data_IF_839151620305
#
_entry.id   IF_839151620305
#
_cell.length_a   1.000
_cell.length_b   1.000
_cell.length_c   1.000
_cell.angle_alpha   90.00
_cell.angle_beta   90.00
_cell.angle_gamma   90.00
#
_symmetry.space_group_name_H-M   'P 1'
#
loop_
_entity.id
_entity.type
_entity.pdbx_description
1 polymer ?
#
# COMPACT_ATOMS: atom_id res chain seq x y z
N UNK A 1 46.80 -77.95 0.74
CA UNK A 1 45.40 -77.32 1.31
C UNK A 1 45.54 -75.28 0.84
N UNK A 2 44.79 -75.35 -0.26
CA UNK A 2 44.89 -74.43 -1.06
C UNK A 2 43.75 -73.15 -0.97
N UNK A 3 44.23 -72.29 -0.12
CA UNK A 3 42.73 -71.24 0.07
C UNK A 3 42.89 -69.77 -1.15
N UNK A 4 41.70 -69.85 -1.70
CA UNK A 4 41.96 -68.99 -2.64
C UNK A 4 41.34 -67.18 -2.48
N UNK A 5 41.94 -66.26 -2.99
CA UNK A 5 41.85 -65.02 -3.15
C UNK A 5 40.33 -64.19 -3.25
N UNK A 6 40.12 -63.77 -2.54
CA UNK A 6 38.95 -62.91 -2.42
C UNK A 6 38.98 -61.46 -3.06
N UNK A 7 38.42 -61.29 -4.19
CA UNK A 7 38.28 -60.11 -4.75
C UNK A 7 37.10 -59.11 -4.51
N UNK A 8 37.66 -57.66 -4.26
CA UNK A 8 36.66 -56.95 -3.70
C UNK A 8 35.81 -56.54 -5.30
N UNK A 9 34.41 -56.33 -4.84
CA UNK A 9 33.89 -55.30 -6.07
C UNK A 9 33.68 -54.09 -6.55
N UNK A 10 34.14 -53.39 -7.20
CA UNK A 10 34.02 -52.12 -6.95
C UNK A 10 32.17 -51.72 -7.56
N UNK A 11 32.38 -50.59 -6.72
CA UNK A 11 30.58 -49.87 -6.83
C UNK A 11 30.95 -49.02 -7.93
N UNK A 12 30.28 -49.18 -8.72
CA UNK A 12 30.52 -47.69 -9.34
C UNK A 12 29.15 -47.22 -9.95
N UNK A 13 28.81 -46.54 -8.57
CA UNK A 13 27.87 -44.90 -8.56
C UNK A 13 27.68 -44.73 -9.77
N UNK A 14 26.88 -44.75 -10.37
CA UNK A 14 26.18 -44.20 -11.91
C UNK A 14 25.33 -43.30 -11.25
N UNK A 15 25.68 -41.76 -11.49
CA UNK A 15 25.25 -40.49 -11.64
C UNK A 15 23.77 -40.15 -12.44
N UNK A 16 23.02 -40.49 -11.71
CA UNK A 16 21.61 -40.43 -12.85
C UNK A 16 21.46 -38.76 -12.86
N UNK A 17 21.62 -38.50 -14.01
CA UNK A 17 21.45 -37.06 -14.62
C UNK A 17 20.02 -36.84 -14.55
N UNK A 18 19.80 -35.68 -13.37
CA UNK A 18 17.81 -35.53 -14.01
C UNK A 18 18.16 -34.26 -14.63
N UNK A 19 17.40 -34.82 -15.81
CA UNK A 19 16.94 -33.39 -16.67
C UNK A 19 15.75 -32.44 -15.59
N UNK A 20 16.12 -31.96 -15.30
CA UNK A 20 14.91 -30.67 -15.04
C UNK A 20 14.34 -30.11 -15.97
N UNK A 21 13.15 -30.43 -16.82
CA UNK A 21 12.17 -29.80 -17.93
C UNK A 21 12.59 -28.33 -17.62
N UNK A 22 12.51 -27.50 -18.99
CA UNK A 22 12.83 -26.07 -18.77
C UNK A 22 11.28 -25.38 -18.58
N UNK A 23 11.32 -24.52 -17.65
CA UNK A 23 10.12 -23.90 -17.58
C UNK A 23 9.45 -23.34 -18.72
N UNK A 24 8.21 -23.45 -18.98
CA UNK A 24 7.46 -22.88 -19.89
C UNK A 24 7.64 -21.13 -20.19
N UNK A 25 7.71 -21.54 -21.57
CA UNK A 25 7.71 -19.53 -21.92
C UNK A 25 6.60 -18.66 -21.23
N UNK A 26 6.47 -17.63 -21.13
CA UNK A 26 5.69 -16.94 -20.03
C UNK A 26 4.83 -16.56 -21.47
N UNK A 27 3.33 -16.39 -21.10
CA UNK A 27 2.58 -16.05 -21.86
C UNK A 27 2.45 -14.79 -22.80
N UNK A 28 2.56 -14.53 -23.90
CA UNK A 28 2.36 -13.76 -24.77
C UNK A 28 1.92 -12.42 -24.31
N UNK A 29 2.67 -11.24 -24.67
CA UNK A 29 1.82 -10.16 -23.99
C UNK A 29 0.86 -10.17 -24.52
N UNK A 30 -0.53 -9.00 -23.59
CA UNK A 30 -1.83 -8.69 -24.26
C UNK A 30 -1.28 -7.97 -25.78
N UNK A 31 -2.27 -8.25 -26.72
CA UNK A 31 -2.47 -7.41 -27.41
C UNK A 31 -2.73 -5.60 -26.91
N UNK A 32 -2.59 -4.85 -28.40
CA UNK A 32 -2.59 -3.24 -27.58
C UNK A 32 -4.23 -3.41 -27.37
N UNK A 33 -3.99 -2.57 -26.01
CA UNK A 33 -5.43 -2.27 -25.61
C UNK A 33 -5.36 -0.67 -26.24
N UNK A 34 -6.87 -0.90 -26.19
CA UNK A 34 -7.63 0.50 -26.88
C UNK A 34 -7.52 1.61 -26.31
N UNK A 35 -6.77 2.80 -26.74
CA UNK A 35 -7.05 3.88 -25.82
C UNK A 35 -8.09 4.17 -24.95
N UNK A 36 -7.51 4.89 -23.63
CA UNK A 36 -8.72 4.83 -22.69
C UNK A 36 -8.58 6.34 -22.61
N UNK A 37 -10.43 6.79 -22.27
CA UNK A 37 -11.04 7.80 -22.37
C UNK A 37 -10.67 8.79 -20.52
N UNK A 38 -9.98 9.55 -20.09
CA UNK A 38 -9.92 9.73 -18.83
C UNK A 38 -11.42 10.80 -18.40
N UNK A 39 -11.77 10.70 -17.31
CA UNK A 39 -13.13 11.54 -16.78
C UNK A 39 -12.78 12.11 -15.40
N UNK A 40 -12.66 13.18 -15.62
CA UNK A 40 -12.70 13.88 -14.02
C UNK A 40 -13.50 13.70 -12.91
N UNK A 41 -13.32 13.88 -11.75
CA UNK A 41 -14.41 12.84 -10.84
C UNK A 41 -14.09 14.60 -10.23
N UNK A 42 -15.73 14.52 -9.62
CA UNK A 42 -16.28 15.15 -8.59
C UNK A 42 -15.81 15.60 -6.91
N UNK A 43 -15.11 16.60 -6.64
CA UNK A 43 -14.86 16.03 -5.12
C UNK A 43 -15.38 14.92 -4.41
N UNK A 44 -16.92 15.35 -4.02
CA UNK A 44 -17.63 14.30 -3.54
C UNK A 44 -17.90 12.80 -4.36
N UNK A 45 -17.55 12.82 -5.64
CA UNK A 45 -17.63 11.18 -6.38
C UNK A 45 -16.11 10.39 -5.40
N UNK A 46 -15.17 11.08 -5.96
CA UNK A 46 -13.38 10.96 -5.51
C UNK A 46 -14.03 10.39 -4.00
N UNK A 47 -13.80 11.59 -2.94
CA UNK A 47 -13.95 11.11 -1.74
C UNK A 47 -14.78 9.93 -1.38
N UNK A 48 -16.11 9.85 -1.62
CA UNK A 48 -16.88 8.68 -1.78
C UNK A 48 -16.12 7.37 -2.18
N UNK A 49 -15.23 7.19 -3.64
CA UNK A 49 -14.35 6.15 -3.80
C UNK A 49 -13.38 6.05 -2.78
N UNK A 50 -12.76 6.91 -2.14
CA UNK A 50 -11.52 6.72 -1.50
C UNK A 50 -11.77 6.14 -0.52
N UNK A 51 -13.11 6.61 0.43
CA UNK A 51 -13.76 6.33 1.24
C UNK A 51 -13.97 4.31 1.15
N UNK A 52 -14.44 3.82 0.00
CA UNK A 52 -14.21 2.69 -0.11
C UNK A 52 -13.43 1.94 -0.16
N UNK A 53 -12.38 2.37 -0.55
CA UNK A 53 -10.74 1.84 -0.45
C UNK A 53 -10.55 1.58 0.69
N UNK A 54 -9.99 0.17 1.06
CA UNK A 54 -9.25 -0.42 1.57
C UNK A 54 -8.04 0.23 2.37
N UNK A 55 -7.23 0.75 1.83
CA UNK A 55 -6.10 1.09 1.62
C UNK A 55 -5.86 2.28 1.06
N UNK A 56 -4.45 2.88 1.19
CA UNK A 56 -4.40 4.43 0.16
C UNK A 56 -2.64 4.60 0.62
N UNK A 57 -2.06 5.86 0.27
CA UNK A 57 -0.86 6.08 0.56
C UNK A 57 -0.65 7.37 0.84
N UNK A 58 -0.28 8.03 1.88
CA UNK A 58 -0.03 8.72 2.62
C UNK A 58 1.86 9.54 2.11
N UNK A 59 1.71 10.35 1.41
CA UNK A 59 2.44 11.19 0.62
C UNK A 59 2.75 12.57 1.78
N UNK A 60 4.35 12.39 2.65
CA UNK A 60 4.79 13.87 3.33
C UNK A 60 6.12 14.05 3.38
N UNK A 61 6.92 14.73 3.64
CA UNK A 61 7.84 15.19 3.17
C UNK A 61 8.62 15.13 4.61
N UNK A 62 9.80 14.34 4.51
CA UNK A 62 10.99 13.71 5.23
C UNK A 62 11.88 14.25 4.89
N UNK A 63 12.39 14.95 5.85
CA UNK A 63 14.00 15.69 5.42
C UNK A 63 14.15 16.46 4.30
N UNK A 64 13.13 17.33 4.08
CA UNK A 64 12.90 17.82 2.46
C UNK A 64 12.61 17.19 1.60
N UNK A 65 12.76 15.32 1.66
CA UNK A 65 12.22 14.73 0.27
C UNK A 65 11.14 13.75 0.50
N UNK A 66 10.51 13.62 -0.50
CA UNK A 66 9.08 13.16 -0.32
C UNK A 66 9.25 11.71 0.08
N UNK A 67 8.43 11.26 0.85
CA UNK A 67 8.42 10.04 1.76
C UNK A 67 6.88 9.28 1.40
N UNK A 68 6.67 7.73 0.95
CA UNK A 68 5.13 7.52 0.71
C UNK A 68 5.20 6.32 2.05
N UNK A 69 4.29 6.69 2.65
CA UNK A 69 3.96 4.50 3.35
C UNK A 69 2.45 4.30 2.80
N UNK A 70 2.35 2.98 2.74
CA UNK A 70 0.89 2.46 2.35
C UNK A 70 -0.12 2.54 4.20
N UNK A 71 -1.14 2.51 4.41
CA UNK A 71 -1.52 3.09 5.53
C UNK A 71 -3.57 2.63 5.37
N UNK A 72 -4.03 2.19 6.23
CA UNK A 72 -5.50 2.29 6.05
C UNK A 72 -6.06 3.28 6.59
N UNK A 73 -7.10 3.53 6.50
CA UNK A 73 -7.74 4.95 6.67
C UNK A 73 -9.41 4.63 7.27
N UNK A 74 -9.78 5.75 7.47
CA UNK A 74 -11.30 5.84 7.99
C UNK A 74 -11.83 7.16 7.09
N UNK A 75 -12.82 7.44 6.95
CA UNK A 75 -13.29 8.67 6.43
C UNK A 75 -14.17 8.96 7.75
N UNK A 76 -13.56 10.50 8.24
CA UNK A 76 -15.17 10.70 9.53
C UNK A 76 -15.37 12.23 9.12
N UNK A 77 -16.71 12.77 8.81
CA UNK A 77 -16.93 13.80 8.57
C UNK A 77 -16.17 14.65 6.74
N UNK A 78 -15.72 14.15 6.43
CA UNK A 78 -15.06 14.09 5.09
C UNK A 78 -13.39 14.57 5.48
N UNK A 79 -12.75 14.10 6.71
CA UNK A 79 -11.67 13.95 7.10
C UNK A 79 -11.09 12.27 6.59
N UNK A 80 -10.07 12.30 6.37
CA UNK A 80 -9.20 11.09 6.34
C UNK A 80 -8.44 10.76 7.84
N UNK A 81 -8.76 9.38 8.49
CA UNK A 81 -8.26 9.48 9.67
C UNK A 81 -7.34 8.10 9.21
N UNK A 82 -6.18 8.65 10.04
CA UNK A 82 -5.03 6.93 9.57
C UNK A 82 -4.54 7.26 11.05
N UNK A 83 -4.78 5.49 11.60
CA UNK A 83 -4.08 5.10 12.97
C UNK A 83 -2.41 5.33 12.38
N UNK A 84 -1.52 5.81 13.93
CA UNK A 84 -0.36 5.74 13.62
C UNK A 84 0.50 5.36 14.90
N UNK A 85 2.33 5.20 14.87
CA UNK A 85 2.65 5.43 16.69
C UNK A 85 2.97 6.50 16.85
N UNK A 86 3.14 7.06 18.41
CA UNK A 86 3.92 7.84 18.61
C UNK A 86 4.89 8.56 17.97
N UNK A 87 5.82 7.52 17.94
CA UNK A 87 7.46 7.79 17.39
C UNK A 87 7.06 7.95 15.80
N UNK A 88 5.98 7.90 15.18
CA UNK A 88 6.32 8.24 13.72
C UNK A 88 6.74 9.24 13.32
N UNK A 89 7.16 9.94 12.58
CA UNK A 89 7.45 10.87 11.78
C UNK A 89 6.95 11.40 11.39
N UNK A 90 5.22 11.34 10.80
CA UNK A 90 4.58 11.86 10.29
C UNK A 90 3.38 12.94 11.69
N UNK A 91 3.51 11.72 13.00
CA UNK A 91 3.03 12.24 14.27
C UNK A 91 3.98 13.20 14.37
N UNK A 92 5.26 12.98 14.91
CA UNK A 92 5.81 14.20 14.99
C UNK A 92 5.84 15.50 14.38
N UNK A 93 6.27 15.32 13.37
CA UNK A 93 5.76 16.51 11.66
C UNK A 93 4.09 17.28 11.99
N UNK A 94 3.08 16.38 12.35
CA UNK A 94 1.85 17.03 12.34
C UNK A 94 1.60 17.43 13.77
N UNK A 95 2.74 17.08 14.73
CA UNK A 95 3.18 18.32 15.89
C UNK A 95 3.56 19.36 16.18
N UNK A 96 4.37 19.45 15.57
CA UNK A 96 5.81 20.03 15.53
C UNK A 96 5.64 21.38 14.90
N UNK A 97 4.38 21.81 14.27
CA UNK A 97 3.94 23.16 12.94
C UNK A 97 3.20 23.92 13.71
N UNK A 98 3.72 24.12 15.39
CA UNK A 98 2.64 25.42 16.09
C UNK A 98 1.35 25.02 15.83
N UNK A 99 0.68 23.79 15.93
CA UNK A 99 -0.87 23.41 15.63
C UNK A 99 -1.66 23.50 14.15
N UNK A 100 -0.48 24.10 13.22
CA UNK A 100 -1.03 24.32 11.64
C UNK A 100 -1.00 22.89 10.67
N UNK A 101 -0.49 22.22 11.60
CA UNK A 101 -0.42 20.90 10.73
C UNK A 101 0.82 20.90 9.91
N UNK A 102 1.08 19.84 8.79
CA UNK A 102 1.93 19.71 8.20
C UNK A 102 1.13 19.29 6.73
N UNK A 103 1.15 19.66 5.65
CA UNK A 103 1.07 19.24 3.94
C UNK A 103 0.90 17.82 4.07
N UNK A 104 0.15 17.25 3.78
CA UNK A 104 0.37 15.74 2.84
C UNK A 104 -0.57 15.63 2.00
N UNK A 105 -0.22 14.52 1.27
CA UNK A 105 -0.57 14.22 -0.29
C UNK A 105 -1.40 12.85 0.61
N UNK A 106 -2.63 12.46 0.50
CA UNK A 106 -3.06 11.23 0.33
C UNK A 106 -3.54 10.51 -0.88
N UNK A 107 -3.83 9.23 -1.56
CA UNK A 107 -3.74 8.71 -2.52
C UNK A 107 -4.62 7.25 -2.70
N UNK A 108 -5.52 7.10 -2.98
CA UNK A 108 -5.91 5.65 -3.26
C UNK A 108 -6.73 5.50 -4.68
N UNK A 109 -6.54 3.99 -5.04
CA UNK A 109 -7.06 3.91 -6.43
C UNK A 109 -7.63 2.37 -6.23
N UNK A 110 -8.19 1.82 -7.38
CA UNK A 110 -8.55 0.99 -7.79
C UNK A 110 -8.56 0.66 -9.22
N UNK A 111 -7.40 0.23 -9.97
CA UNK A 111 -7.14 0.44 -11.24
C UNK A 111 -6.47 -0.85 -11.45
N UNK A 112 -7.28 -1.67 -12.39
CA UNK A 112 -6.97 -3.04 -12.95
C UNK A 112 -5.56 -3.04 -14.00
N UNK A 113 -4.88 -3.77 -13.58
CA UNK A 113 -3.24 -3.80 -14.09
C UNK A 113 -3.78 -4.30 -15.41
N UNK A 114 -4.63 -5.12 -16.38
CA UNK A 114 -4.86 -6.04 -17.34
C UNK A 114 -5.73 -4.57 -18.02
N UNK A 115 -6.68 -4.31 -17.70
CA UNK A 115 -7.24 -3.27 -18.81
C UNK A 115 -7.74 -1.79 -18.91
N UNK A 116 -6.49 -1.49 -17.45
CA UNK A 116 -6.23 -0.56 -17.21
C UNK A 116 -7.75 0.40 -17.10
N UNK A 117 -8.47 0.25 -16.57
CA UNK A 117 -9.81 0.65 -16.48
C UNK A 117 -10.25 1.07 -14.77
N UNK A 118 -10.30 1.72 -14.20
CA UNK A 118 -10.40 1.94 -12.75
C UNK A 118 -10.84 3.57 -12.55
N UNK A 119 -10.20 4.30 -11.16
CA UNK A 119 -9.94 5.66 -10.76
C UNK A 119 -8.81 5.87 -9.60
N UNK A 120 -8.41 6.52 -9.70
CA UNK A 120 -7.37 7.30 -8.58
C UNK A 120 -7.72 8.59 -8.36
N UNK A 121 -7.36 8.77 -7.17
CA UNK A 121 -7.94 9.89 -6.11
C UNK A 121 -6.91 10.46 -5.47
N UNK A 122 -6.26 11.73 -5.47
CA UNK A 122 -5.40 12.22 -4.52
C UNK A 122 -6.42 13.59 -3.73
N UNK A 123 -6.05 13.35 -2.27
CA UNK A 123 -6.54 13.82 -1.31
C UNK A 123 -5.35 14.79 -0.71
N UNK A 124 -5.09 16.18 -1.37
CA UNK A 124 -4.30 17.22 -0.37
C UNK A 124 -4.82 18.04 0.50
N UNK A 125 -4.02 18.28 1.44
CA UNK A 125 -4.33 19.42 2.84
C UNK A 125 -3.59 18.87 4.30
N UNK A 126 -4.14 19.76 5.29
CA UNK A 126 -3.06 19.71 6.31
C UNK A 126 -3.27 18.19 7.64
N UNK A 127 -2.75 17.59 7.40
CA UNK A 127 -2.30 16.60 8.76
C UNK A 127 -2.53 16.85 9.96
N UNK A 128 -3.41 16.89 10.94
CA UNK A 128 -3.07 17.28 12.16
C UNK A 128 -3.18 15.64 13.10
N UNK A 129 -2.59 15.76 14.37
CA UNK A 129 -2.83 14.80 15.54
C UNK A 129 -4.64 14.79 16.24
N UNK A 130 -4.57 13.33 16.47
CA UNK A 130 -5.97 13.40 16.99
C UNK A 130 -5.89 13.36 18.12
N UNK A 131 -6.01 14.41 19.37
CA UNK A 131 -5.50 14.76 21.03
C UNK A 131 -6.93 14.21 21.93
N UNK A 132 -8.13 14.16 21.37
CA UNK A 132 -9.59 14.06 21.88
C UNK A 132 -9.15 12.12 22.06
N UNK A 133 -8.80 11.76 23.27
CA UNK A 133 -8.85 10.36 23.98
C UNK A 133 -10.06 9.87 23.58
N UNK A 134 -11.67 10.20 23.43
CA UNK A 134 -12.47 9.38 22.87
C UNK A 134 -12.62 9.46 21.39
N UNK A 135 -12.12 9.88 20.57
CA UNK A 135 -12.00 9.90 19.16
C UNK A 135 -10.56 8.61 18.61
N UNK A 136 -9.87 8.98 20.10
CA UNK A 136 -8.77 7.81 19.22
C UNK A 136 -9.08 6.22 20.37
N UNK A 137 -10.26 6.15 21.15
CA UNK A 137 -10.35 5.04 21.45
C UNK A 137 -11.82 3.93 20.49
N UNK A 138 -12.59 5.67 19.90
CA UNK A 138 -13.53 5.29 18.61
C UNK A 138 -12.51 4.59 17.60
N UNK A 139 -11.68 5.43 17.04
CA UNK A 139 -10.22 4.66 16.02
C UNK A 139 -10.33 3.43 16.57
N UNK A 140 -9.52 3.72 17.48
CA UNK A 140 -9.30 2.14 17.81
C UNK A 140 -9.36 0.83 17.51
N UNK A 141 -11.24 0.54 17.80
CA UNK A 141 -12.08 0.13 17.51
C UNK A 141 -12.68 0.04 15.65
N UNK A 142 -12.47 1.04 15.49
CA UNK A 142 -12.69 1.00 13.78
C UNK A 142 -11.62 0.94 12.95
N UNK A 143 -10.35 0.86 13.09
CA UNK A 143 -9.48 0.97 11.89
C UNK A 143 -8.77 0.09 12.52
N UNK A 144 -8.48 -1.32 11.85
CA UNK A 144 -7.17 -2.53 12.23
C UNK A 144 -6.16 -1.73 11.48
N UNK A 145 -5.02 -1.68 12.10
CA UNK A 145 -3.56 -1.95 11.33
C UNK A 145 -3.09 -3.40 10.98
N UNK A 146 -2.57 -3.17 10.20
CA UNK A 146 -1.88 -4.17 9.87
C UNK A 146 -0.86 -4.91 9.99
N UNK A 147 0.66 -3.94 10.45
CA UNK A 147 0.99 -4.10 11.26
C UNK A 147 0.94 -4.37 12.75
N UNK A 148 1.58 -5.47 12.80
CA UNK A 148 1.49 -6.37 14.33
C UNK A 148 1.98 -5.36 15.26
N UNK A 149 1.80 -3.98 15.62
CA UNK A 149 2.50 -3.20 16.30
C UNK A 149 1.20 -2.07 17.13
N UNK A 150 1.20 -1.74 18.33
CA UNK A 150 0.39 -0.75 18.65
C UNK A 150 0.27 0.30 18.02
N UNK A 151 -0.72 0.77 17.42
CA UNK A 151 -0.61 2.19 17.15
C UNK A 151 -2.07 3.03 17.30
N UNK A 152 -0.87 3.41 19.22
CA UNK A 152 -2.11 4.29 20.08
C UNK A 152 -2.38 5.49 19.34
N UNK A 153 -1.41 6.51 18.51
CA UNK A 153 -1.91 7.75 18.09
C UNK A 153 -2.84 7.25 16.44
N UNK A 154 -3.25 8.69 16.53
CA UNK A 154 -4.04 9.24 14.99
C UNK A 154 -3.61 9.80 14.47
N UNK A 155 -3.70 10.40 13.18
CA UNK A 155 -3.69 11.30 12.55
C UNK A 155 -5.11 11.76 11.78
N UNK A 156 -5.06 12.95 11.58
CA UNK A 156 -6.53 13.51 10.54
C UNK A 156 -5.90 14.48 9.44
N UNK A 157 -6.37 14.33 8.60
CA UNK A 157 -6.23 15.09 7.13
C UNK A 157 -7.11 15.71 6.88
N UNK A 158 -7.11 16.79 6.28
CA UNK A 158 -8.20 17.92 6.39
C UNK A 158 -7.80 18.41 4.74
N UNK A 159 -8.67 17.63 3.61
CA UNK A 159 -8.59 17.92 2.22
C UNK A 159 -8.92 19.07 2.09
N UNK A 160 -7.92 20.35 1.27
CA UNK A 160 -8.46 21.06 0.37
C UNK A 160 -8.59 21.33 -0.95
N UNK A 161 -7.81 20.03 -1.22
CA UNK A 161 -7.78 20.15 -2.71
C UNK A 161 -7.94 18.60 -2.78
N UNK A 162 -8.93 17.82 -3.73
CA UNK A 162 -9.63 16.58 -3.87
C UNK A 162 -9.62 16.49 -5.61
N UNK A 163 -8.59 15.55 -6.07
CA UNK A 163 -8.67 15.85 -7.60
C UNK A 163 -9.09 14.48 -7.76
N UNK A 164 -9.80 13.39 -8.64
CA UNK A 164 -10.12 12.73 -9.05
C UNK A 164 -10.61 12.17 -10.56
N UNK A 165 -9.64 11.13 -11.03
CA UNK A 165 -9.90 11.12 -12.42
C UNK A 165 -10.46 9.27 -12.61
N UNK A 166 -11.39 9.24 -13.45
CA UNK A 166 -11.46 7.70 -13.59
C UNK A 166 -11.43 6.69 -15.65
N UNK A 167 -10.74 5.82 -15.19
CA UNK A 167 -10.21 5.63 -16.59
C UNK A 167 -11.09 5.13 -17.45
N UNK A 168 -12.16 4.99 -18.55
CA UNK A 168 -12.79 4.05 -18.86
C UNK A 168 -12.34 3.96 -20.60
N UNK A 169 -13.39 2.97 -21.15
CA UNK A 169 -13.16 2.24 -22.13
C UNK A 169 -13.64 3.06 -23.66
#
# INVERSE_FOLDING_TARGET
MIHPRHQSPRTSTRTARSTRAAPSPPPAPPGPLAPRHTVELTAPQAMALLGGAPLGRIVFTRRALPAIRPVNHLLDGGRIVIRTHRDSELFHQARQHGGQGVVVAYQADDIDPLTHLGWSVVATGYCHPVTDPEALLRYQRLIRPWPDRPMEAAVRISPDLVTGVRLTA
#
